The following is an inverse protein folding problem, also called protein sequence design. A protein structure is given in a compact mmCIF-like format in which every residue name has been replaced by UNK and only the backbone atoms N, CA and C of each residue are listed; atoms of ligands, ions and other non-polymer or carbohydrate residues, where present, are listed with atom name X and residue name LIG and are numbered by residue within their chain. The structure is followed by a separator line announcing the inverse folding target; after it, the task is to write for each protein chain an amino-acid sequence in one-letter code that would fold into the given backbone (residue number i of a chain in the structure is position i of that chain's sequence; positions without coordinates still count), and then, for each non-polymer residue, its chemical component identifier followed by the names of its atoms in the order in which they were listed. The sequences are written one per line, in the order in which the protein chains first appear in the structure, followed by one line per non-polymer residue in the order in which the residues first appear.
data_IF_002692502919
#
_entry.id   IF_002692502919
#
_cell.length_a   1.000
_cell.length_b   1.000
_cell.length_c   1.000
_cell.angle_alpha   90.00
_cell.angle_beta   90.00
_cell.angle_gamma   90.00
#
_symmetry.space_group_name_H-M   'P 1'
#
loop_
_entity.id
_entity.type
_entity.pdbx_description
1 polymer ?
#
# COMPACT_ATOMS: atom_id res chain seq x y z
N UNK A 1 56.80 -19.69 -33.40
CA UNK A 1 58.46 -19.33 -33.35
C UNK A 1 59.02 -19.11 -32.38
N UNK A 2 59.40 -19.88 -31.02
CA UNK A 2 60.35 -19.44 -30.64
C UNK A 2 61.90 -18.98 -31.10
N UNK A 3 62.85 -18.76 -30.48
CA UNK A 3 63.35 -18.47 -29.10
C UNK A 3 63.72 -16.96 -28.59
N UNK A 4 63.83 -17.11 -27.53
CA UNK A 4 65.73 -17.21 -26.84
C UNK A 4 65.93 -16.36 -25.63
N UNK A 5 66.19 -17.01 -24.55
CA UNK A 5 67.28 -16.58 -23.36
C UNK A 5 68.80 -16.68 -23.69
N UNK A 6 69.79 -15.53 -23.25
CA UNK A 6 70.26 -16.31 -22.28
C UNK A 6 70.80 -15.11 -20.89
N UNK A 7 71.46 -16.02 -19.54
CA UNK A 7 72.65 -15.49 -19.21
C UNK A 7 72.67 -14.12 -18.21
N UNK A 8 72.79 -14.45 -16.80
CA UNK A 8 74.15 -15.50 -16.00
C UNK A 8 74.84 -14.04 -15.79
N UNK A 9 74.96 -14.00 -14.30
CA UNK A 9 76.22 -13.34 -13.57
C UNK A 9 76.65 -13.84 -12.32
N UNK A 10 77.20 -14.83 -11.61
CA UNK A 10 77.68 -14.90 -10.63
C UNK A 10 78.45 -14.04 -9.67
N UNK A 11 78.31 -13.87 -8.21
CA UNK A 11 78.78 -13.56 -7.82
C UNK A 11 78.79 -13.84 -6.40
N UNK A 12 80.23 -14.25 -5.94
CA UNK A 12 80.92 -14.18 -4.70
C UNK A 12 79.95 -14.31 -3.13
N UNK A 13 80.70 -15.85 -2.84
CA UNK A 13 80.61 -15.96 -1.11
C UNK A 13 81.35 -15.19 -0.78
N UNK A 14 81.28 -14.32 0.16
CA UNK A 14 82.09 -14.00 1.04
C UNK A 14 81.51 -14.70 2.73
N UNK A 15 82.87 -15.22 3.03
CA UNK A 15 82.38 -16.21 4.35
C UNK A 15 82.84 -15.18 5.71
N UNK A 16 81.81 -15.08 6.21
CA UNK A 16 81.70 -14.13 7.70
C UNK A 16 81.52 -15.39 8.49
N UNK A 17 82.58 -15.05 9.96
CA UNK A 17 82.80 -15.96 10.74
C UNK A 17 81.09 -16.17 11.65
N UNK A 18 81.49 -17.59 12.40
CA UNK A 18 80.59 -18.14 13.45
C UNK A 18 80.35 -17.26 14.50
N UNK A 19 80.87 -16.43 14.82
CA UNK A 19 80.42 -15.17 16.23
C UNK A 19 79.59 -14.29 15.52
N UNK A 20 79.28 -13.67 14.53
CA UNK A 20 78.89 -12.65 13.78
C UNK A 20 77.04 -12.95 13.47
N UNK A 21 77.07 -14.35 13.81
CA UNK A 21 75.82 -14.66 13.82
C UNK A 21 74.98 -14.80 14.73
N UNK A 22 75.79 -15.00 15.96
CA UNK A 22 74.87 -15.08 17.39
C UNK A 22 74.47 -13.50 17.86
N UNK A 23 75.40 -12.58 17.46
CA UNK A 23 74.83 -11.51 18.00
C UNK A 23 73.93 -10.95 17.37
N UNK A 24 73.72 -11.65 15.90
CA UNK A 24 72.39 -10.62 15.31
C UNK A 24 71.20 -11.26 15.93
N UNK A 25 70.90 -12.77 16.23
CA UNK A 25 69.92 -13.52 16.71
C UNK A 25 69.76 -13.00 18.35
N UNK A 26 70.33 -12.48 18.82
CA UNK A 26 69.56 -11.66 20.10
C UNK A 26 68.77 -10.48 19.88
N UNK A 27 69.17 -9.89 19.15
CA UNK A 27 68.26 -8.38 18.51
C UNK A 27 67.12 -8.23 18.06
N UNK A 28 66.74 -9.77 17.87
CA UNK A 28 65.39 -9.54 16.86
C UNK A 28 63.93 -9.29 18.21
N UNK A 29 63.66 -8.17 18.97
CA UNK A 29 62.71 -8.34 19.85
C UNK A 29 61.69 -8.40 19.07
N UNK A 30 61.20 -9.94 19.58
CA UNK A 30 59.26 -10.24 19.33
C UNK A 30 58.43 -8.62 19.08
N UNK A 31 58.29 -8.38 18.23
CA UNK A 31 57.13 -7.55 17.73
C UNK A 31 55.61 -8.34 18.31
N UNK A 32 55.32 -7.83 19.43
CA UNK A 32 54.23 -7.89 20.10
C UNK A 32 52.90 -8.12 18.75
N UNK A 33 53.20 -9.68 18.47
CA UNK A 33 51.62 -9.91 17.81
C UNK A 33 50.43 -9.52 18.17
N UNK A 34 50.27 -8.44 16.99
CA UNK A 34 48.59 -7.79 17.43
C UNK A 34 47.83 -8.70 17.24
N UNK A 35 47.05 -9.21 18.33
CA UNK A 35 45.78 -9.83 18.32
C UNK A 35 45.02 -8.84 17.35
N UNK A 36 44.53 -9.34 15.98
CA UNK A 36 43.32 -9.07 15.15
C UNK A 36 42.14 -9.93 15.73
N UNK A 37 41.11 -9.42 16.92
CA UNK A 37 40.01 -9.63 16.77
C UNK A 37 39.60 -10.60 15.93
N UNK A 38 39.10 -11.73 15.96
CA UNK A 38 38.16 -11.79 14.60
C UNK A 38 36.80 -11.26 14.00
N UNK A 39 37.17 -10.21 13.40
CA UNK A 39 35.50 -9.64 12.99
C UNK A 39 34.72 -10.85 13.22
N UNK A 40 33.54 -10.75 13.56
CA UNK A 40 32.24 -11.82 13.77
C UNK A 40 31.52 -11.28 12.30
N UNK A 41 31.59 -12.42 11.52
CA UNK A 41 30.80 -12.46 9.81
C UNK A 41 29.37 -11.68 10.60
N UNK A 42 29.03 -10.75 9.09
CA UNK A 42 28.13 -9.73 9.57
C UNK A 42 27.00 -10.59 9.46
N UNK A 43 26.73 -11.54 9.04
CA UNK A 43 25.19 -12.60 8.72
C UNK A 43 25.08 -13.03 10.34
N UNK A 44 26.35 -13.17 11.02
CA UNK A 44 26.48 -14.09 12.80
C UNK A 44 25.62 -12.39 13.53
N UNK A 45 26.13 -11.17 13.15
CA UNK A 45 25.38 -10.10 13.71
C UNK A 45 24.13 -9.93 13.37
N UNK A 46 23.90 -9.88 12.46
CA UNK A 46 22.62 -10.00 11.75
C UNK A 46 21.42 -11.02 12.09
N UNK A 47 21.57 -12.07 12.65
CA UNK A 47 21.13 -13.49 12.81
C UNK A 47 20.77 -13.27 14.74
N UNK A 48 22.19 -12.70 14.96
CA UNK A 48 22.26 -12.20 16.65
C UNK A 48 20.84 -11.28 17.02
N UNK A 49 20.68 -10.11 16.03
CA UNK A 49 19.96 -8.72 15.88
C UNK A 49 18.59 -9.66 15.82
N UNK A 50 18.37 -10.05 14.64
CA UNK A 50 16.98 -11.23 14.40
C UNK A 50 16.84 -11.46 15.87
N UNK A 51 17.48 -12.44 16.38
CA UNK A 51 16.81 -13.33 18.07
C UNK A 51 16.96 -12.30 18.77
N UNK A 52 17.35 -11.22 18.76
CA UNK A 52 17.31 -10.39 19.82
C UNK A 52 15.75 -9.74 19.83
N UNK A 53 15.47 -8.77 18.59
CA UNK A 53 14.27 -8.30 18.43
C UNK A 53 13.16 -9.16 18.48
N UNK A 54 13.56 -10.60 18.22
CA UNK A 54 12.32 -11.73 17.90
C UNK A 54 11.97 -11.72 19.82
N UNK A 55 12.84 -11.69 20.66
CA UNK A 55 12.36 -12.07 22.13
C UNK A 55 11.97 -10.57 22.86
N UNK A 56 12.54 -9.62 22.06
CA UNK A 56 11.81 -8.63 22.26
C UNK A 56 10.17 -8.26 22.09
N UNK A 57 9.82 -8.26 20.57
CA UNK A 57 9.04 -8.67 20.27
C UNK A 57 7.55 -9.29 21.20
N UNK A 58 8.10 -10.68 21.42
CA UNK A 58 7.45 -11.63 22.50
C UNK A 58 7.32 -11.02 23.93
N UNK A 59 8.37 -10.37 24.32
CA UNK A 59 8.14 -9.59 25.80
C UNK A 59 7.34 -8.41 26.02
N UNK A 60 7.17 -7.91 24.55
CA UNK A 60 6.17 -6.58 24.48
C UNK A 60 5.00 -7.42 24.17
N UNK A 61 4.98 -8.19 23.65
CA UNK A 61 3.34 -8.53 23.44
C UNK A 61 2.71 -9.11 24.35
N UNK A 62 3.63 -9.99 25.64
CA UNK A 62 3.31 -10.43 26.58
C UNK A 62 2.50 -9.08 27.33
N UNK A 63 3.96 -7.82 27.77
CA UNK A 63 3.54 -6.51 28.30
C UNK A 63 1.84 -6.17 27.80
N UNK A 64 2.09 -6.18 26.23
CA UNK A 64 0.97 -5.69 25.93
C UNK A 64 -0.49 -6.48 26.52
N UNK A 65 -0.52 -7.93 26.51
CA UNK A 65 -1.66 -8.60 26.68
C UNK A 65 -2.07 -8.43 28.35
N UNK A 66 -0.67 -8.40 29.11
CA UNK A 66 -1.16 -7.77 30.64
C UNK A 66 -1.95 -6.41 31.07
N UNK A 67 -1.17 -5.37 30.01
CA UNK A 67 -1.67 -3.72 30.35
C UNK A 67 -3.10 -4.29 29.94
N UNK A 68 -3.48 -4.94 28.40
CA UNK A 68 -4.98 -5.05 28.29
C UNK A 68 -5.92 -6.02 29.35
N UNK A 69 -5.22 -6.70 29.76
CA UNK A 69 -5.95 -7.57 30.96
C UNK A 69 -6.37 -6.70 32.29
N UNK A 70 -5.32 -5.88 32.86
CA UNK A 70 -5.30 -4.96 33.60
C UNK A 70 -6.20 -4.02 33.37
N UNK A 71 -6.22 -3.23 31.90
CA UNK A 71 -7.12 -2.21 31.88
C UNK A 71 -8.49 -2.93 31.83
N UNK A 72 -9.12 -4.12 31.16
CA UNK A 72 -10.28 -4.78 31.57
C UNK A 72 -10.15 -5.06 32.66
N UNK A 73 -9.49 -5.47 33.76
CA UNK A 73 -10.27 -5.81 34.96
C UNK A 73 -10.17 -3.97 35.69
N UNK A 74 -9.38 -3.60 35.38
CA UNK A 74 -9.67 -2.01 35.96
C UNK A 74 -11.27 -1.49 35.73
N UNK A 75 -11.66 -1.58 34.48
CA UNK A 75 -12.76 -1.23 33.92
C UNK A 75 -14.23 -2.03 34.12
N UNK A 76 -14.29 -3.03 34.96
CA UNK A 76 -15.09 -3.93 35.58
C UNK A 76 -16.17 -3.84 35.53
N UNK A 77 -16.40 -2.68 36.01
CA UNK A 77 -18.32 -1.89 36.18
C UNK A 77 -18.35 -0.99 34.70
N UNK A 78 -17.58 -0.56 33.86
CA UNK A 78 -18.11 0.01 32.86
C UNK A 78 -17.95 -1.52 32.28
N UNK A 79 -17.28 -2.44 31.83
CA UNK A 79 -17.18 -3.42 30.96
C UNK A 79 -18.55 -4.20 30.66
N UNK A 80 -19.54 -4.61 31.37
CA UNK A 80 -20.71 -4.96 31.06
C UNK A 80 -21.87 -4.23 30.37
N UNK A 81 -21.51 -2.36 30.44
CA UNK A 81 -22.26 -1.75 29.45
C UNK A 81 -21.28 -1.45 28.61
N UNK A 82 -20.14 -1.51 28.23
CA UNK A 82 -19.02 -1.59 26.81
C UNK A 82 -19.32 -2.91 26.13
N UNK A 83 -19.54 -4.02 26.67
CA UNK A 83 -19.79 -5.51 26.21
C UNK A 83 -21.30 -5.37 25.72
N UNK A 84 -22.01 -4.97 26.06
CA UNK A 84 -23.67 -4.55 25.59
C UNK A 84 -23.66 -3.99 24.56
N UNK A 85 -23.03 -2.64 24.40
CA UNK A 85 -23.06 -1.80 23.29
C UNK A 85 -21.73 -2.38 22.02
N UNK A 86 -20.72 -3.78 22.58
CA UNK A 86 -20.63 -4.29 21.39
C UNK A 86 -21.18 -5.59 21.19
N UNK A 87 -21.75 -6.27 21.58
CA UNK A 87 -22.69 -6.51 21.17
C UNK A 87 -24.07 -6.39 20.10
N UNK A 88 -24.38 -5.35 21.03
CA UNK A 88 -25.34 -4.36 20.04
C UNK A 88 -24.88 -3.77 19.00
N UNK A 89 -23.61 -3.14 19.17
CA UNK A 89 -23.00 -3.18 17.47
C UNK A 89 -22.83 -3.91 16.35
N UNK A 90 -22.38 -5.11 17.21
CA UNK A 90 -22.48 -6.62 16.39
C UNK A 90 -23.51 -6.72 15.72
N UNK A 91 -24.49 -6.85 16.51
CA UNK A 91 -25.43 -6.99 15.69
C UNK A 91 -26.23 -6.07 14.94
N UNK A 92 -26.17 -4.92 15.23
CA UNK A 92 -26.48 -4.14 14.68
C UNK A 92 -25.63 -3.95 12.87
N UNK A 93 -24.36 -4.30 12.97
CA UNK A 93 -23.41 -4.74 11.99
C UNK A 93 -23.81 -5.47 10.79
N UNK A 94 -24.22 -6.48 11.48
CA UNK A 94 -24.94 -8.08 10.99
C UNK A 94 -26.01 -7.39 10.24
N UNK A 95 -27.15 -7.07 11.01
CA UNK A 95 -28.25 -6.44 10.47
C UNK A 95 -28.34 -5.32 8.69
N UNK A 96 -27.32 -4.49 8.87
CA UNK A 96 -26.80 -3.78 7.73
C UNK A 96 -26.45 -4.23 6.83
N UNK A 97 -25.16 -5.34 6.88
CA UNK A 97 -24.84 -6.60 5.98
C UNK A 97 -25.96 -7.10 5.01
N UNK A 98 -27.14 -7.62 6.24
CA UNK A 98 -28.29 -8.48 5.67
C UNK A 98 -29.06 -7.94 4.77
N UNK A 99 -28.83 -6.56 5.57
CA UNK A 99 -30.27 -5.25 4.55
C UNK A 99 -29.31 -4.86 3.05
N UNK A 100 -27.77 -5.17 3.09
CA UNK A 100 -27.22 -4.91 2.10
C UNK A 100 -27.26 -5.64 1.17
N UNK A 101 -27.11 -6.96 1.61
CA UNK A 101 -27.14 -8.27 0.80
C UNK A 101 -28.41 -8.41 0.18
N UNK A 102 -29.53 -8.27 1.26
CA UNK A 102 -31.08 -8.33 0.13
C UNK A 102 -31.50 -7.21 -0.39
N UNK A 103 -30.66 -5.65 -0.61
CA UNK A 103 -30.89 -5.06 -1.31
C UNK A 103 -29.83 -5.41 -2.64
N UNK A 104 -29.10 -5.80 -2.33
CA UNK A 104 -28.16 -6.17 -3.94
C UNK A 104 -28.77 -7.15 -4.55
N UNK A 105 -29.58 -8.15 -4.17
CA UNK A 105 -30.28 -9.03 -4.65
C UNK A 105 -31.39 -8.64 -5.17
N UNK A 106 -32.15 -8.10 -4.75
CA UNK A 106 -33.49 -7.28 -5.45
C UNK A 106 -32.97 -6.10 -6.27
N UNK A 107 -31.78 -5.40 -6.43
CA UNK A 107 -31.38 -4.76 -7.52
C UNK A 107 -31.13 -5.97 -8.47
N UNK A 108 -30.34 -7.14 -8.68
CA UNK A 108 -29.85 -7.92 -8.85
C UNK A 108 -31.40 -8.34 -10.32
N UNK A 109 -32.55 -8.49 -9.50
CA UNK A 109 -33.80 -9.42 -10.11
C UNK A 109 -34.09 -8.03 -10.80
N UNK A 110 -34.44 -6.59 -10.41
CA UNK A 110 -35.05 -5.32 -11.04
C UNK A 110 -34.10 -4.95 -12.27
N UNK A 111 -33.39 -5.24 -12.12
CA UNK A 111 -31.85 -4.86 -13.42
C UNK A 111 -32.24 -6.33 -14.43
N UNK A 112 -32.15 -7.45 -14.10
CA UNK A 112 -32.46 -7.90 -15.21
C UNK A 112 -31.01 -8.79 -15.36
N UNK A 113 -30.44 -9.78 -16.40
CA UNK A 113 -29.58 -10.35 -16.65
C UNK A 113 -28.28 -9.55 -17.24
N UNK A 114 -28.92 -8.42 -17.65
CA UNK A 114 -27.59 -7.86 -18.46
C UNK A 114 -26.82 -7.15 -17.64
N UNK A 115 -27.05 -6.18 -15.84
CA UNK A 115 -26.29 -6.22 -15.28
C UNK A 115 -25.42 -7.58 -14.41
N UNK A 116 -25.32 -8.46 -14.89
CA UNK A 116 -24.78 -9.55 -14.51
C UNK A 116 -23.17 -9.93 -15.67
N UNK A 117 -23.34 -9.34 -16.09
CA UNK A 117 -21.95 -9.08 -16.90
C UNK A 117 -20.52 -8.68 -16.08
N UNK A 118 -19.84 -9.60 -16.16
CA UNK A 118 -18.47 -9.16 -15.05
C UNK A 118 -17.84 -7.91 -15.63
N UNK A 119 -18.72 -7.53 -16.55
CA UNK A 119 -17.39 -5.84 -16.81
C UNK A 119 -18.68 -4.90 -16.37
N UNK A 120 -19.54 -4.95 -15.72
CA UNK A 120 -20.58 -4.09 -15.54
C UNK A 120 -20.18 -3.71 -14.00
N UNK A 121 -19.99 -5.14 -13.31
CA UNK A 121 -19.16 -4.88 -11.70
C UNK A 121 -17.73 -4.83 -11.83
N UNK A 122 -16.87 -4.31 -12.64
CA UNK A 122 -15.30 -3.56 -12.79
C UNK A 122 -15.16 -3.14 -14.10
N UNK A 123 -15.70 -1.91 -14.31
CA UNK A 123 -16.16 -1.27 -15.72
C UNK A 123 -14.44 -0.68 -15.83
N UNK A 124 -13.45 -1.13 -14.87
CA UNK A 124 -11.95 -0.54 -14.70
C UNK A 124 -11.15 -1.79 -15.03
N UNK A 125 -11.87 -2.74 -14.63
CA UNK A 125 -10.67 -4.19 -14.82
C UNK A 125 -10.27 -4.46 -16.66
N UNK A 126 -8.77 -4.45 -16.32
CA UNK A 126 -7.85 -4.89 -17.41
C UNK A 126 -7.59 -6.50 -17.06
N UNK A 127 -7.50 -7.64 -17.80
CA UNK A 127 -6.69 -8.31 -17.46
C UNK A 127 -5.64 -8.46 -17.94
N UNK A 128 -4.53 -8.59 -16.40
CA UNK A 128 -2.68 -8.39 -16.34
C UNK A 128 -2.51 -9.72 -15.68
N UNK A 129 -1.59 -10.36 -17.26
CA UNK A 129 -0.76 -11.34 -16.58
C UNK A 129 0.58 -11.23 -16.74
N UNK A 130 1.56 -11.78 -16.08
CA UNK A 130 3.11 -11.50 -16.07
C UNK A 130 3.59 -12.54 -15.94
N UNK A 131 4.30 -12.83 -16.93
CA UNK A 131 5.54 -13.82 -16.85
C UNK A 131 6.29 -13.65 -16.27
N UNK A 132 7.82 -14.96 -16.06
CA UNK A 132 8.73 -14.59 -15.06
C UNK A 132 10.17 -13.90 -15.18
N UNK A 133 9.64 -13.11 -16.35
CA UNK A 133 10.89 -12.31 -17.03
C UNK A 133 10.67 -10.93 -16.77
N UNK A 134 11.53 -10.14 -15.84
CA UNK A 134 11.26 -9.13 -15.18
C UNK A 134 11.17 -7.75 -16.21
N UNK A 135 12.06 -7.83 -17.26
CA UNK A 135 12.04 -6.69 -18.49
C UNK A 135 10.75 -7.34 -18.84
N UNK A 136 10.05 -8.08 -19.50
CA UNK A 136 9.49 -8.27 -19.91
C UNK A 136 8.10 -8.03 -19.25
N UNK A 137 7.59 -8.31 -17.55
CA UNK A 137 6.78 -7.79 -16.67
C UNK A 137 6.61 -5.73 -16.87
N UNK A 138 7.95 -5.50 -16.77
CA UNK A 138 8.26 -3.95 -16.87
C UNK A 138 7.40 -3.73 -18.10
N UNK A 139 7.73 -3.81 -19.45
CA UNK A 139 7.36 -3.18 -20.64
C UNK A 139 5.46 -3.80 -20.77
N UNK A 140 5.15 -4.74 -20.13
CA UNK A 140 3.52 -5.00 -20.43
C UNK A 140 2.87 -4.10 -19.34
N UNK A 141 3.40 -3.79 -18.17
CA UNK A 141 2.91 -2.71 -17.25
C UNK A 141 2.87 -1.31 -17.63
N UNK A 142 4.12 -1.09 -18.70
CA UNK A 142 4.21 0.50 -19.05
C UNK A 142 3.43 0.41 -20.50
N UNK A 143 3.36 -0.75 -21.05
CA UNK A 143 2.27 -0.80 -21.99
C UNK A 143 0.67 -0.57 -21.48
N UNK A 144 0.59 -0.81 -20.90
CA UNK A 144 -1.03 -1.03 -20.29
C UNK A 144 -1.12 0.52 -19.37
N UNK A 145 -0.61 1.20 -18.96
CA UNK A 145 -0.28 2.43 -18.07
C UNK A 145 -1.15 3.42 -18.76
N UNK A 146 -0.91 3.61 -20.30
CA UNK A 146 -1.67 4.84 -21.01
C UNK A 146 -3.34 4.42 -21.15
N UNK A 147 -3.54 3.47 -21.51
CA UNK A 147 -5.17 3.25 -21.68
C UNK A 147 -5.58 2.88 -19.79
N UNK A 148 -5.35 2.55 -18.75
CA UNK A 148 -5.63 1.93 -17.80
C UNK A 148 -6.28 3.62 -17.48
N UNK A 149 -5.15 4.48 -17.69
CA UNK A 149 -5.30 6.09 -16.89
C UNK A 149 -6.34 6.76 -17.37
N UNK A 150 -6.38 6.57 -19.05
CA UNK A 150 -7.33 7.16 -19.84
C UNK A 150 -8.74 6.50 -19.49
N UNK A 151 -8.91 5.56 -19.73
CA UNK A 151 -10.16 4.47 -19.34
C UNK A 151 -10.62 5.10 -17.32
N UNK A 152 -9.85 5.26 -16.78
CA UNK A 152 -10.29 5.92 -15.30
C UNK A 152 -10.34 7.30 -15.28
N UNK A 153 -10.02 8.03 -16.04
CA UNK A 153 -10.12 9.33 -16.64
C UNK A 153 -11.58 9.79 -16.81
N UNK A 154 -11.84 8.81 -17.71
CA UNK A 154 -13.42 8.72 -18.87
C UNK A 154 -14.15 8.24 -17.73
N UNK A 155 -14.27 7.38 -17.32
CA UNK A 155 -15.61 6.36 -16.50
C UNK A 155 -15.19 7.48 -15.05
N UNK A 156 -14.42 7.79 -14.43
CA UNK A 156 -15.04 8.69 -13.31
C UNK A 156 -15.91 10.10 -13.70
N UNK A 157 -15.10 10.92 -15.02
CA UNK A 157 -16.39 11.59 -15.56
C UNK A 157 -17.66 11.37 -15.30
N UNK A 158 -17.75 10.40 -16.43
CA UNK A 158 -19.25 9.81 -16.74
C UNK A 158 -20.07 9.84 -15.40
N UNK A 159 -19.61 8.68 -14.39
CA UNK A 159 -20.06 8.51 -13.33
C UNK A 159 -20.39 9.95 -12.55
N UNK A 160 -19.39 10.66 -12.36
CA UNK A 160 -19.62 12.04 -11.32
C UNK A 160 -20.55 12.78 -12.28
N UNK A 161 -21.12 12.30 -13.65
CA UNK A 161 -21.40 13.53 -14.63
C UNK A 161 -23.34 14.09 -13.62
N UNK A 162 -23.32 15.47 -13.12
CA UNK A 162 -24.64 15.66 -12.98
C UNK A 162 -24.54 15.55 -10.70
N UNK A 163 -23.37 15.62 -10.41
CA UNK A 163 -23.03 15.34 -8.64
C UNK A 163 -22.14 16.91 -8.71
N UNK A 164 -22.66 17.28 -7.77
CA UNK A 164 -22.03 19.06 -7.53
C UNK A 164 -20.70 18.18 -6.57
N UNK A 165 -19.73 19.18 -7.41
CA UNK A 165 -17.91 18.88 -7.07
C UNK A 165 -18.08 19.48 -5.61
N UNK A 166 -18.25 20.70 -5.20
CA UNK A 166 -18.08 20.89 -3.83
C UNK A 166 -18.89 20.68 -2.80
N UNK A 167 -19.92 19.39 -2.79
CA UNK A 167 -20.33 18.91 -2.02
C UNK A 167 -19.83 17.51 -1.39
N UNK A 168 -19.33 17.22 -0.58
CA UNK A 168 -18.80 15.55 -0.05
C UNK A 168 -19.98 14.25 -0.49
N UNK A 169 -19.92 13.80 -1.43
CA UNK A 169 -20.65 12.14 -2.21
C UNK A 169 -20.22 10.90 -1.61
N UNK A 170 -20.92 9.89 -1.02
CA UNK A 170 -20.80 8.72 -1.02
C UNK A 170 -21.36 8.37 -1.25
N UNK A 171 -21.62 6.66 -1.77
CA UNK A 171 -21.98 5.85 -2.15
C UNK A 171 -20.89 4.32 -2.10
N UNK A 172 -21.74 3.54 -1.11
CA UNK A 172 -21.17 2.18 -1.19
C UNK A 172 -22.24 1.12 -1.43
N UNK A 173 -21.63 0.31 -2.07
CA UNK A 173 -22.50 -1.74 -2.22
C UNK A 173 -21.64 -2.97 -1.50
N UNK A 174 -22.51 -3.26 -0.84
CA UNK A 174 -21.92 -4.37 -0.27
C UNK A 174 -22.36 -5.94 -0.85
N UNK A 175 -22.18 -7.00 -1.71
CA UNK A 175 -22.76 -7.76 -2.13
C UNK A 175 -21.83 -9.29 -1.82
N UNK A 176 -22.59 -10.51 -1.73
CA UNK A 176 -21.98 -11.66 -1.92
C UNK A 176 -22.37 -12.57 -3.44
N UNK A 177 -21.37 -12.76 -4.19
CA UNK A 177 -22.14 -13.71 -5.14
C UNK A 177 -22.33 -15.08 -5.00
N UNK A 178 -23.16 -15.64 -5.99
CA UNK A 178 -23.70 -17.13 -6.06
C UNK A 178 -22.77 -18.65 -5.58
N UNK A 179 -21.49 -18.05 -5.94
CA UNK A 179 -20.38 -19.10 -5.83
C UNK A 179 -19.38 -18.50 -4.34
N UNK A 180 -20.11 -17.12 -3.55
CA UNK A 180 -19.43 -17.17 -2.57
C UNK A 180 -17.96 -15.98 -2.46
N UNK A 181 -18.31 -15.74 -3.48
CA UNK A 181 -17.18 -14.15 -3.44
C UNK A 181 -17.89 -13.05 -2.81
N UNK A 182 -17.39 -12.00 -2.60
CA UNK A 182 -17.48 -11.02 -1.60
C UNK A 182 -16.94 -9.59 -2.31
N UNK A 183 -18.35 -8.57 -2.24
CA UNK A 183 -17.27 -7.54 -2.91
C UNK A 183 -18.18 -6.43 -2.38
N UNK A 184 -17.16 -5.22 -2.26
CA UNK A 184 -17.30 -3.71 -1.91
C UNK A 184 -17.24 -3.25 -2.84
N UNK A 185 -18.07 -2.32 -3.41
CA UNK A 185 -17.59 -1.02 -4.88
C UNK A 185 -18.37 -0.04 -3.78
N UNK A 186 -17.34 1.21 -4.00
CA UNK A 186 -17.50 2.06 -3.42
C UNK A 186 -17.30 3.88 -3.88
N UNK A 187 -17.54 4.48 -4.31
CA UNK A 187 -17.38 5.76 -4.98
C UNK A 187 -17.86 7.07 -4.59
N UNK A 188 -16.70 8.09 -4.14
CA UNK A 188 -16.96 8.95 -3.08
C UNK A 188 -16.40 10.40 -3.77
N UNK A 189 -16.78 11.57 -3.58
CA UNK A 189 -16.18 12.74 -3.81
C UNK A 189 -16.20 13.73 -2.86
N UNK A 190 -14.51 14.13 -2.34
CA UNK A 190 -14.48 14.80 -1.27
C UNK A 190 -13.59 16.06 -1.99
N UNK A 191 -14.00 17.05 -1.43
CA UNK A 191 -13.72 18.11 -1.78
C UNK A 191 -12.51 18.58 -0.54
N UNK A 192 -11.75 19.24 -0.70
CA UNK A 192 -10.59 19.53 0.13
C UNK A 192 -10.35 21.25 0.35
N UNK A 193 -10.46 21.56 1.72
CA UNK A 193 -10.70 23.22 1.08
C UNK A 193 -8.95 22.92 2.20
N UNK A 194 -8.71 24.28 1.98
CA UNK A 194 -7.46 24.97 2.71
C UNK A 194 -6.06 24.40 2.76
N UNK A 195 -6.14 23.56 1.54
CA UNK A 195 -4.93 22.71 0.46
C UNK A 195 -3.93 23.56 0.12
N UNK A 196 -2.53 23.50 0.58
CA UNK A 196 -1.72 24.25 0.52
C UNK A 196 -0.66 23.64 -1.22
N UNK A 197 -0.43 24.56 -2.17
CA UNK A 197 0.30 23.73 -3.10
C UNK A 197 -0.69 22.85 -4.18
N UNK A 198 -2.40 22.94 -3.64
CA UNK A 198 -2.93 22.38 -4.63
C UNK A 198 -3.14 21.07 -4.94
N UNK A 199 -3.31 20.90 -6.54
CA UNK A 199 -3.57 19.35 -7.30
C UNK A 199 -1.89 18.79 -6.91
N UNK A 200 -1.05 19.34 -6.76
CA UNK A 200 -0.13 18.53 -6.47
C UNK A 200 0.54 18.36 -5.70
N UNK A 201 0.51 19.01 -4.40
CA UNK A 201 0.62 18.84 -2.95
C UNK A 201 -0.18 17.23 -2.67
N UNK A 202 -2.01 17.20 -3.10
CA UNK A 202 -2.79 16.08 -2.90
C UNK A 202 -2.41 15.16 -3.42
N UNK A 203 -1.59 15.24 -4.61
CA UNK A 203 -1.31 13.96 -5.76
C UNK A 203 0.31 13.08 -4.55
N UNK A 204 0.99 14.34 -4.28
CA UNK A 204 2.29 14.05 -3.35
C UNK A 204 1.69 13.20 -2.17
N UNK A 205 1.02 13.45 -1.45
CA UNK A 205 0.47 12.95 -0.78
C UNK A 205 -0.17 11.80 -0.80
N UNK A 206 -1.07 11.42 -1.27
CA UNK A 206 -1.49 10.09 -2.50
C UNK A 206 -0.40 9.22 -2.15
N UNK A 207 0.56 9.79 -3.67
CA UNK A 207 1.77 8.57 -3.74
C UNK A 207 2.65 8.21 -2.61
N UNK A 208 2.72 9.39 -1.75
CA UNK A 208 3.45 8.90 -0.50
C UNK A 208 2.40 7.85 0.27
N UNK A 209 1.30 8.32 0.43
CA UNK A 209 0.31 7.16 1.49
C UNK A 209 0.33 5.22 0.46
N UNK A 210 0.25 5.37 -1.00
CA UNK A 210 0.56 5.16 -1.64
C UNK A 210 1.69 4.05 -1.78
N UNK A 211 2.91 4.24 -1.68
CA UNK A 211 4.37 4.04 -1.60
C UNK A 211 4.49 3.09 0.02
N UNK A 212 3.49 3.73 1.32
CA UNK A 212 3.29 2.88 2.31
C UNK A 212 2.09 2.38 2.95
N UNK A 213 1.86 2.07 1.66
CA UNK A 213 0.44 1.43 1.87
C UNK A 213 0.33 -0.05 3.00
N UNK A 214 1.48 -1.21 2.94
CA UNK A 214 1.42 -1.83 4.34
C UNK A 214 1.24 -1.39 5.54
N UNK A 215 2.24 -0.22 5.54
CA UNK A 215 1.90 0.47 7.00
C UNK A 215 0.42 0.69 7.05
N UNK A 216 -0.12 1.92 6.31
CA UNK A 216 -1.30 1.94 6.47
C UNK A 216 -2.25 0.39 6.83
N UNK A 217 -2.13 -0.45 6.03
CA UNK A 217 -2.79 -1.40 6.20
C UNK A 217 -3.01 -2.07 7.71
N UNK A 218 -1.32 -1.57 8.08
CA UNK A 218 -0.88 -3.39 9.34
C UNK A 218 -1.70 -2.16 10.73
N UNK A 219 -1.27 -1.06 10.25
CA UNK A 219 -2.04 0.20 11.54
C UNK A 219 -3.57 -0.32 11.69
N UNK A 220 -4.42 -0.21 10.30
CA UNK A 220 -5.84 0.06 10.26
C UNK A 220 -6.32 -1.75 11.17
N UNK A 221 -5.66 -2.69 10.67
CA UNK A 221 -6.21 -3.99 10.78
C UNK A 221 -5.25 -4.75 12.27
N UNK A 222 -4.49 -4.20 12.73
CA UNK A 222 -3.89 -4.26 13.64
C UNK A 222 -3.38 -5.81 13.42
N UNK A 223 -3.15 -5.86 11.94
CA UNK A 223 -2.16 -7.29 11.82
C UNK A 223 -1.11 -6.82 10.74
N UNK A 224 0.25 -7.99 10.62
CA UNK A 224 1.41 -7.46 9.98
C UNK A 224 0.88 -7.64 8.84
N UNK A 225 0.86 -6.43 8.06
CA UNK A 225 1.14 -6.95 6.55
C UNK A 225 2.75 -6.39 5.96
N UNK A 226 2.99 -7.43 4.92
CA UNK A 226 5.05 -7.28 4.63
C UNK A 226 4.43 -7.34 3.19
N UNK A 227 5.08 -6.57 1.90
CA UNK A 227 5.49 -6.17 0.88
C UNK A 227 6.37 -7.66 0.75
N UNK A 228 6.21 -8.66 -0.28
CA UNK A 228 6.77 -9.42 -0.52
C UNK A 228 8.08 -9.53 -1.74
N UNK A 229 7.15 -8.27 -2.58
CA UNK A 229 8.22 -8.17 -3.63
C UNK A 229 7.85 -6.22 -4.10
N UNK A 230 9.00 -6.10 -4.59
CA UNK A 230 9.15 -3.95 -4.27
C UNK A 230 10.30 -3.92 -5.71
N UNK A 231 9.86 -5.04 -6.91
CA UNK A 231 10.98 -4.90 -7.57
C UNK A 231 10.40 -4.10 -9.12
N UNK A 232 9.12 -3.25 -8.49
CA UNK A 232 8.90 -2.19 -9.68
C UNK A 232 7.98 -1.06 -9.00
N UNK A 233 8.98 0.29 -8.56
CA UNK A 233 8.32 1.34 -8.09
C UNK A 233 9.18 2.13 -9.28
N UNK A 234 8.82 2.74 -10.02
CA UNK A 234 8.80 4.02 -10.52
C UNK A 234 7.77 5.10 -10.59
N UNK A 235 7.99 6.89 -10.42
CA UNK A 235 7.06 7.59 -10.42
C UNK A 235 5.54 7.36 -11.23
N UNK A 236 5.82 6.38 -12.21
CA UNK A 236 4.27 6.18 -13.20
C UNK A 236 3.59 4.97 -12.57
N UNK A 237 4.30 3.71 -12.56
CA UNK A 237 4.08 2.32 -12.34
C UNK A 237 4.43 1.88 -11.21
N UNK A 238 3.69 1.13 -10.09
CA UNK A 238 4.40 0.47 -9.48
C UNK A 238 3.75 -0.88 -9.05
N UNK A 239 4.05 -1.65 -8.99
CA UNK A 239 3.68 -3.48 -8.50
C UNK A 239 4.20 -3.74 -7.21
N UNK A 240 3.03 -4.22 -6.43
CA UNK A 240 3.60 -4.55 -4.99
C UNK A 240 2.54 -5.97 -5.04
N UNK A 241 3.04 -6.64 -3.90
CA UNK A 241 2.27 -8.07 -3.50
C UNK A 241 2.59 -7.73 -1.73
N UNK A 242 1.61 -7.79 -1.34
CA UNK A 242 1.37 -7.78 -0.01
C UNK A 242 0.44 -8.97 0.44
N UNK A 243 1.27 -9.12 1.69
CA UNK A 243 0.34 -10.12 2.33
C UNK A 243 0.19 -10.19 4.03
N UNK A 244 -1.00 -9.68 4.27
CA UNK A 244 -1.33 -9.38 5.49
C UNK A 244 -1.55 -11.01 6.36
N UNK A 245 -1.15 -10.48 7.56
CA UNK A 245 -1.55 -11.94 8.49
C UNK A 245 -2.88 -11.49 9.07
N UNK A 246 -3.79 -12.17 9.55
CA UNK A 246 -5.10 -11.71 10.83
C UNK A 246 -4.60 -12.22 12.04
N UNK A 247 -5.05 -11.56 12.80
CA UNK A 247 -5.12 -12.25 14.34
C UNK A 247 -4.88 -13.54 14.73
N UNK A 248 -6.12 -14.38 13.73
CA UNK A 248 -6.16 -15.41 13.69
C UNK A 248 -4.69 -16.20 12.83
N UNK A 249 -3.92 -15.89 12.29
CA UNK A 249 -2.95 -16.55 11.97
C UNK A 249 -3.07 -17.01 10.61
N UNK A 250 -4.39 -16.20 9.64
CA UNK A 250 -4.92 -16.75 8.05
C UNK A 250 -4.13 -15.58 7.71
N UNK A 251 -3.77 -15.74 6.13
CA UNK A 251 -2.41 -15.04 5.43
C UNK A 251 -3.63 -14.51 4.47
N UNK A 252 -3.59 -13.35 4.16
CA UNK A 252 -4.37 -12.70 3.22
C UNK A 252 -3.22 -12.16 1.82
N UNK A 253 -3.30 -12.08 0.63
CA UNK A 253 -2.66 -11.96 -0.49
C UNK A 253 -3.11 -11.25 -1.55
N UNK A 254 -2.50 -9.81 -1.78
CA UNK A 254 -3.07 -8.92 -2.99
C UNK A 254 -1.44 -8.50 -3.73
N UNK A 255 -1.71 -8.62 -5.16
CA UNK A 255 -1.33 -8.61 -6.39
C UNK A 255 -1.33 -7.35 -6.94
N UNK A 256 -0.93 -6.38 -6.73
CA UNK A 256 -1.52 -4.54 -7.29
C UNK A 256 -0.40 -4.25 -8.12
N UNK A 257 -1.06 -3.27 -9.20
CA UNK A 257 -0.06 -2.65 -9.96
C UNK A 257 -1.32 -1.26 -9.83
N UNK A 258 -0.01 -0.29 -9.54
CA UNK A 258 -0.96 1.05 -9.71
C UNK A 258 -0.09 1.79 -10.66
N UNK A 259 -1.09 3.02 -11.53
CA UNK A 259 -0.28 3.86 -12.44
C UNK A 259 -0.91 5.25 -11.92
N UNK A 260 -0.03 6.05 -12.32
CA UNK A 260 0.18 7.26 -11.81
C UNK A 260 0.49 8.28 -13.02
N UNK A 261 -0.20 9.55 -12.84
CA UNK A 261 -0.08 10.46 -13.95
C UNK A 261 -0.41 11.71 -12.96
N UNK A 262 0.38 12.53 -13.21
CA UNK A 262 0.09 14.03 -12.70
C UNK A 262 0.46 14.93 -14.75
N UNK A 263 -0.56 15.79 -14.71
CA UNK A 263 -0.48 16.82 -16.18
C UNK A 263 -0.82 18.11 -15.62
N UNK A 264 0.11 18.80 -16.16
CA UNK A 264 0.05 20.24 -15.55
C UNK A 264 -0.51 20.85 -17.01
N UNK A 265 -1.64 21.99 -16.95
CA UNK A 265 -2.45 22.81 -17.66
C UNK A 265 -1.48 23.45 -18.11
N UNK A 266 -1.47 23.41 -20.14
CA UNK A 266 -0.76 24.46 -20.74
C UNK A 266 -1.50 25.86 -20.24
N UNK A 267 -2.27 26.46 -20.02
CA UNK A 267 -2.78 27.46 -19.41
C UNK A 267 -1.36 28.21 -18.34
N UNK A 268 -0.75 27.09 -17.48
CA UNK A 268 0.01 27.83 -16.31
C UNK A 268 1.38 28.47 -16.70
N UNK A 269 1.57 28.79 -17.90
CA UNK A 269 2.78 30.10 -18.29
C UNK A 269 2.06 31.33 -17.44
N UNK A 270 0.68 31.60 -16.94
CA UNK A 270 0.74 33.03 -16.61
C UNK A 270 0.35 32.86 -15.08
N UNK A 271 1.08 32.30 -13.90
CA UNK A 271 2.06 33.03 -12.93
C UNK A 271 0.56 32.76 -11.43
N UNK A 272 -0.45 32.38 -11.94
CA UNK A 272 -1.70 31.79 -11.12
C UNK A 272 -2.24 31.06 -11.07
N UNK A 273 -2.00 29.72 -11.60
CA UNK A 273 -2.62 28.32 -12.10
C UNK A 273 -2.44 27.17 -11.29
N UNK A 274 -2.69 26.59 -10.36
CA UNK A 274 -3.04 25.12 -10.43
C UNK A 274 -4.06 24.49 -11.48
N UNK A 275 -3.91 24.83 -12.76
CA UNK A 275 -5.08 23.91 -13.41
C UNK A 275 -4.58 22.87 -14.02
N UNK A 276 -3.84 21.74 -12.85
CA UNK A 276 -3.15 20.98 -13.50
C UNK A 276 -3.83 19.53 -13.02
N UNK A 277 -4.11 18.79 -13.42
CA UNK A 277 -5.21 17.83 -12.56
C UNK A 277 -4.08 16.59 -12.64
N UNK A 278 -4.27 15.17 -11.66
CA UNK A 278 -4.44 14.05 -11.07
C UNK A 278 -4.97 12.47 -11.69
N UNK A 279 -4.19 11.65 -11.95
CA UNK A 279 -5.25 10.48 -12.43
C UNK A 279 -4.60 8.99 -11.77
N UNK A 280 -4.96 8.53 -11.19
CA UNK A 280 -4.03 7.37 -10.65
C UNK A 280 -5.63 5.65 -10.87
N UNK A 281 -4.82 4.98 -11.29
CA UNK A 281 -5.64 3.50 -11.34
C UNK A 281 -4.38 2.67 -10.81
N UNK A 282 -5.65 1.72 -9.91
CA UNK A 282 -4.92 0.33 -9.43
C UNK A 282 -5.83 -0.65 -9.96
N UNK A 283 -5.04 -2.10 -10.34
CA UNK A 283 -5.52 -3.30 -10.35
C UNK A 283 -5.02 -4.05 -9.90
N UNK A 284 -5.55 -5.39 -10.31
CA UNK A 284 -5.07 -6.59 -9.72
C UNK A 284 -4.03 -7.49 -11.05
N UNK A 285 -3.13 -8.13 -10.57
CA UNK A 285 -2.56 -8.94 -11.37
C UNK A 285 -3.43 -10.74 -11.66
N UNK A 286 -4.37 -10.86 -12.41
CA UNK A 286 -4.92 -11.91 -12.59
C UNK A 286 -3.80 -13.47 -12.38
N UNK A 287 -3.02 -13.28 -13.07
CA UNK A 287 -1.25 -14.93 -13.01
C UNK A 287 0.08 -13.99 -13.15
N UNK A 288 0.48 -14.72 -12.10
CA UNK A 288 1.61 -14.29 -12.08
C UNK A 288 2.67 -15.30 -11.91
N UNK A 289 3.53 -15.79 -12.95
CA UNK A 289 4.64 -16.93 -13.07
C UNK A 289 5.40 -16.96 -12.14
N UNK A 290 6.04 -15.81 -11.79
CA UNK A 290 7.25 -15.43 -10.77
C UNK A 290 6.28 -15.65 -9.14
N UNK A 291 4.98 -15.19 -9.01
CA UNK A 291 4.66 -15.01 -7.84
C UNK A 291 2.98 -15.61 -7.97
N UNK A 292 3.06 -17.00 -8.02
CA UNK A 292 1.64 -17.49 -8.07
C UNK A 292 0.80 -17.47 -6.89
N UNK A 293 -0.91 -17.35 -7.19
CA UNK A 293 -1.39 -17.40 -6.30
C UNK A 293 -1.32 -18.87 -4.87
N UNK A 294 -1.74 -18.62 -3.94
CA UNK A 294 -1.43 -19.56 -3.48
C UNK A 294 -3.27 -20.18 -2.76
N UNK A 295 -3.83 -20.24 -3.38
CA UNK A 295 -5.76 -20.64 -2.77
C UNK A 295 -5.69 -21.19 -1.83
N UNK A 296 -4.99 -22.21 -1.43
CA UNK A 296 -5.03 -23.34 -0.16
C UNK A 296 -4.05 -23.12 0.83
N UNK A 297 -3.49 -22.05 0.89
CA UNK A 297 -2.57 -21.37 1.83
C UNK A 297 -3.34 -19.77 2.13
N UNK A 298 -3.55 -19.28 0.95
CA UNK A 298 -3.85 -17.70 1.51
C UNK A 298 -5.05 -17.25 0.64
N UNK A 299 -6.03 -16.47 1.54
CA UNK A 299 -7.11 -16.05 1.21
C UNK A 299 -6.59 -14.81 -0.01
N UNK A 300 -7.21 -14.77 -0.91
CA UNK A 300 -6.90 -14.04 -2.26
C UNK A 300 -7.90 -12.58 -1.99
N UNK A 301 -7.53 -11.54 -2.26
CA UNK A 301 -7.74 -9.88 -2.46
C UNK A 301 -7.90 -9.42 -3.22
N UNK A 302 -8.64 -8.96 -4.31
CA UNK A 302 -8.66 -8.17 -5.83
C UNK A 302 -8.61 -6.94 -4.94
N UNK A 303 -8.08 -6.05 -5.87
CA UNK A 303 -8.63 -4.34 -5.59
C UNK A 303 -8.48 -4.01 -7.37
N UNK A 304 -9.90 -2.71 -7.30
CA UNK A 304 -9.49 -2.19 -8.71
C UNK A 304 -9.48 -0.83 -8.16
N UNK A 305 -8.86 0.20 -8.29
CA UNK A 305 -9.11 1.55 -7.71
C UNK A 305 -8.97 2.61 -8.75
N UNK A 306 -10.19 3.32 -9.39
CA UNK A 306 -10.01 5.07 -10.47
C UNK A 306 -9.54 6.07 -9.29
N UNK A 307 -8.71 7.16 -9.02
CA UNK A 307 -8.96 8.37 -8.65
C UNK A 307 -8.86 9.36 -9.48
N UNK A 308 -9.66 10.37 -9.63
CA UNK A 308 -9.29 11.79 -10.19
C UNK A 308 -9.03 12.95 -9.03
N UNK A 309 -7.86 13.69 -10.00
CA UNK A 309 -7.53 14.92 -8.56
C UNK A 309 -7.76 15.90 -9.52
N UNK A 310 -8.65 17.37 -9.28
CA UNK A 310 -8.72 18.23 -10.06
C UNK A 310 -9.35 19.30 -8.70
N UNK A 311 -9.18 20.80 -9.63
CA UNK A 311 -9.32 21.87 -8.42
C UNK A 311 -10.74 22.57 -9.09
N UNK A 312 -11.46 23.39 -7.99
CA UNK A 312 -12.14 24.65 -8.46
C UNK A 312 -11.29 25.70 -7.85
N UNK A 313 -11.98 27.07 -8.01
CA UNK A 313 -11.88 27.77 -7.36
C UNK A 313 -13.46 28.16 -6.61
N UNK A 314 -13.59 28.73 -5.38
CA UNK A 314 -14.58 28.90 -4.49
C UNK A 314 -14.83 30.40 -4.06
N UNK A 315 -15.48 30.78 -5.36
CA UNK A 315 -16.00 32.41 -4.63
C UNK A 315 -16.18 32.69 -3.38
N UNK A 316 -15.31 34.01 -3.13
CA UNK A 316 -15.22 34.41 -1.30
C UNK A 316 -16.80 35.30 -1.32
N UNK A 317 -17.27 35.13 -0.08
CA UNK A 317 -18.68 36.11 0.37
C UNK A 317 -18.89 37.44 0.09
N UNK A 318 -17.93 37.94 -0.51
CA UNK A 318 -18.00 39.59 -0.37
C UNK A 318 -17.40 40.00 -1.89
N UNK A 319 -17.88 39.22 -3.05
CA UNK A 319 -17.28 39.89 -4.02
C UNK A 319 -18.31 40.08 -5.59
N UNK A 320 -18.56 41.30 -5.95
CA UNK A 320 -19.16 41.45 -7.15
C UNK A 320 -18.26 41.03 -8.76
N UNK A 321 -19.49 40.27 -9.17
CA UNK A 321 -19.54 38.63 -10.07
C UNK A 321 -18.42 39.19 -11.27
N UNK A 322 -17.60 40.82 -11.22
CA UNK A 322 -16.61 40.55 -12.43
C UNK A 322 -15.29 40.61 -12.17
N UNK A 323 -14.70 40.57 -10.58
CA UNK A 323 -13.21 40.15 -10.11
C UNK A 323 -13.21 38.50 -9.80
N UNK A 324 -14.46 38.30 -10.65
CA UNK A 324 -14.47 36.43 -9.35
C UNK A 324 -13.15 35.70 -9.90
N UNK A 325 -12.31 35.56 -11.23
CA UNK A 325 -11.44 34.30 -11.50
C UNK A 325 -10.14 34.31 -10.77
N UNK A 326 -9.68 35.05 -9.79
CA UNK A 326 -8.55 35.09 -9.67
C UNK A 326 -8.46 35.06 -8.29
N UNK A 327 -9.43 35.31 -7.33
CA UNK A 327 -9.21 35.66 -5.22
C UNK A 327 -10.10 34.77 -4.86
N UNK A 328 -10.62 33.60 -5.26
CA UNK A 328 -11.44 32.57 -5.04
C UNK A 328 -10.67 31.43 -4.08
N UNK A 329 -11.02 31.18 -3.03
CA UNK A 329 -10.36 29.34 -2.78
C UNK A 329 -9.94 28.89 -3.17
N UNK A 330 -8.69 28.12 -3.45
CA UNK A 330 -8.59 26.61 -4.25
C UNK A 330 -9.51 25.61 -3.32
N UNK A 331 -10.17 24.91 -4.04
CA UNK A 331 -10.41 23.87 -3.68
C UNK A 331 -10.23 22.35 -4.52
N UNK A 332 -9.34 21.44 -3.69
CA UNK A 332 -9.34 20.76 -4.45
C UNK A 332 -9.51 19.14 -4.11
N UNK A 333 -10.59 18.70 -5.33
CA UNK A 333 -11.43 17.74 -5.53
C UNK A 333 -11.04 16.48 -5.74
N UNK A 334 -10.64 15.16 -4.65
CA UNK A 334 -11.22 14.09 -5.08
C UNK A 334 -11.80 13.48 -5.42
N UNK A 335 -12.31 12.75 -6.41
CA UNK A 335 -13.42 12.05 -7.19
C UNK A 335 -12.39 10.39 -7.53
N UNK A 336 -13.07 9.50 -6.30
CA UNK A 336 -12.24 8.36 -6.52
C UNK A 336 -14.03 7.07 -6.42
N UNK A 337 -13.14 5.92 -6.99
CA UNK A 337 -14.27 4.83 -7.08
C UNK A 337 -13.26 3.47 -6.60
N UNK A 338 -14.09 2.74 -6.26
CA UNK A 338 -13.01 1.20 -5.76
C UNK A 338 -13.79 0.12 -5.71
N UNK A 339 -13.12 -0.81 -6.24
CA UNK A 339 -13.73 -2.24 -5.92
C UNK A 339 -13.03 -3.44 -5.42
N UNK A 340 -13.20 -3.76 -4.36
CA UNK A 340 -12.36 -4.84 -3.67
C UNK A 340 -13.16 -5.92 -3.62
N UNK A 341 -12.86 -7.01 -3.76
CA UNK A 341 -13.06 -8.61 -4.28
C UNK A 341 -12.19 -9.35 -2.84
N UNK A 342 -13.12 -9.81 -2.02
CA UNK A 342 -12.49 -11.01 -1.21
C UNK A 342 -13.12 -12.48 -1.98
N UNK A 343 -12.31 -13.71 -2.50
CA UNK A 343 -12.55 -14.30 -2.98
C UNK A 343 -13.01 -15.51 -1.91
N UNK A 344 -13.74 -16.66 -2.49
CA UNK A 344 -14.50 -17.07 -1.53
C UNK A 344 -12.83 -18.13 -1.31
N UNK A 345 -12.95 -18.68 -0.30
CA UNK A 345 -12.02 -19.66 -0.02
C UNK A 345 -12.21 -21.05 0.54
N UNK A 346 -11.13 -22.28 0.38
CA UNK A 346 -11.60 -23.33 0.61
C UNK A 346 -11.18 -23.54 2.25
N UNK A 347 -10.26 -22.82 2.66
CA UNK A 347 -9.85 -22.66 3.70
C UNK A 347 -10.91 -22.55 5.07
N UNK A 348 -10.68 -23.49 6.46
CA UNK A 348 -11.42 -23.28 6.92
C UNK A 348 -11.40 -22.31 8.13
N UNK A 349 -12.15 -21.14 7.61
CA UNK A 349 -12.53 -19.32 8.45
C UNK A 349 -13.82 -19.09 9.04
N UNK A 350 -13.17 -19.21 10.45
CA UNK A 350 -14.48 -18.61 11.11
C UNK A 350 -15.33 -17.96 10.55
N UNK A 351 -16.59 -17.64 10.84
CA UNK A 351 -17.58 -16.43 10.27
C UNK A 351 -16.70 -15.03 11.00
N UNK A 352 -16.57 -15.02 12.27
CA UNK A 352 -16.00 -13.56 12.72
C UNK A 352 -14.95 -13.33 11.80
N UNK A 353 -13.94 -14.40 11.43
CA UNK A 353 -12.95 -13.90 10.96
C UNK A 353 -13.26 -13.11 9.29
N UNK A 354 -14.02 -13.57 8.53
CA UNK A 354 -15.13 -13.17 7.32
C UNK A 354 -15.48 -12.04 7.73
N UNK A 355 -15.98 -11.98 8.84
CA UNK A 355 -16.60 -10.24 9.29
C UNK A 355 -15.27 -9.58 9.37
N UNK A 356 -14.61 -10.01 10.22
CA UNK A 356 -13.44 -9.03 10.13
C UNK A 356 -12.60 -8.48 8.81
N UNK A 357 -12.61 -9.71 8.27
CA UNK A 357 -11.93 -9.11 6.64
C UNK A 357 -12.45 -8.28 6.26
N UNK A 358 -13.81 -8.29 5.80
CA UNK A 358 -15.12 -7.53 5.36
C UNK A 358 -14.52 -6.00 5.99
N UNK A 359 -14.56 -5.60 6.95
CA UNK A 359 -15.26 -4.44 7.76
C UNK A 359 -13.41 -3.93 7.78
N UNK A 360 -12.49 -4.43 7.23
CA UNK A 360 -11.07 -4.39 7.71
C UNK A 360 -11.24 -3.70 6.05
N UNK A 361 -11.72 -4.17 5.11
CA UNK A 361 -11.67 -3.78 4.08
C UNK A 361 -12.04 -2.56 3.66
N UNK A 362 -13.28 -2.23 4.46
CA UNK A 362 -13.82 -0.77 4.30
C UNK A 362 -12.91 0.42 5.71
N UNK A 363 -12.35 -0.09 6.61
CA UNK A 363 -12.02 0.83 7.12
C UNK A 363 -10.52 0.95 6.39
N UNK A 364 -10.22 0.37 5.78
CA UNK A 364 -8.44 0.68 4.92
C UNK A 364 -8.86 1.73 3.78
N UNK A 365 -9.98 1.66 3.46
CA UNK A 365 -9.96 3.06 2.25
C UNK A 365 -9.90 4.21 3.13
N UNK A 366 -10.76 4.30 4.20
CA UNK A 366 -11.12 5.72 5.26
C UNK A 366 -9.75 6.04 5.67
N UNK A 367 -8.80 5.15 6.27
CA UNK A 367 -7.53 5.34 6.77
C UNK A 367 -6.85 5.51 6.00
N UNK A 368 -6.51 5.48 4.30
CA UNK A 368 -6.45 5.36 3.52
C UNK A 368 -6.21 7.44 3.17
N UNK A 369 -7.48 7.73 3.36
CA UNK A 369 -7.95 8.78 2.74
C UNK A 369 -7.39 10.02 3.91
N UNK A 370 -7.70 9.61 5.58
CA UNK A 370 -6.68 10.21 6.67
C UNK A 370 -5.34 10.38 6.28
N UNK A 371 -4.74 9.76 6.05
CA UNK A 371 -3.41 9.52 6.13
C UNK A 371 -2.68 10.87 5.18
N UNK A 372 -3.60 10.77 3.78
CA UNK A 372 -3.75 11.38 2.81
C UNK A 372 -3.60 13.26 3.33
N UNK A 373 -4.93 13.20 3.98
CA UNK A 373 -5.10 14.60 4.88
C UNK A 373 -4.53 14.91 6.20
N UNK A 374 -4.12 13.65 6.56
CA UNK A 374 -3.02 13.98 7.76
C UNK A 374 -1.45 14.76 7.06
N UNK A 375 -1.01 14.06 6.43
CA UNK A 375 0.24 14.58 5.25
C UNK A 375 0.04 16.13 4.28
N UNK A 376 -1.38 16.66 4.67
CA UNK A 376 -1.24 17.47 3.73
C UNK A 376 -1.65 18.86 5.18
N UNK A 377 -1.61 18.38 6.21
CA UNK A 377 -1.90 18.98 7.55
C UNK A 377 -3.59 19.54 7.75
N UNK A 378 -4.26 18.54 7.42
CA UNK A 378 -5.83 18.87 7.08
C UNK A 378 -6.59 18.52 8.25
N UNK A 379 -6.85 19.22 9.54
CA UNK A 379 -7.25 18.33 10.67
C UNK A 379 -8.72 17.89 10.41
N UNK A 380 -9.18 16.57 10.56
CA UNK A 380 -10.13 15.67 10.42
C UNK A 380 -11.27 16.83 11.12
N UNK A 381 -11.50 17.55 10.50
CA UNK A 381 -13.27 18.00 11.76
C UNK A 381 -14.23 16.72 11.62
N UNK A 382 -14.78 16.88 12.87
CA UNK A 382 -15.24 15.55 12.79
C UNK A 382 -17.24 16.50 12.32
N UNK A 383 -16.90 15.44 11.55
CA UNK A 383 -18.35 15.75 10.61
C UNK A 383 -19.76 15.15 11.41
#
# INVERSE_FOLDING_TARGET
MAPISPTGTRARRTSQSPLAMELELEKKEKKPKRLYKKRRATHAIRREQKLTLEKEIEELQVKLAETKFRALLSQGKVSESCHKRAVENAVLSECIEDHHLVMAHVRALVSGPQLHDASGVRPMRTRICLGADRAERRRVLHGLRKDKLRRAKCFLHERSFGIQMNTSYFHEERYETVDGDYFITRFDITPLHGVKGGVRAVYEAVLQAAVNIEIVISEISGNITVREDDDMCDNSVSQMRLVSQTTQGLLVENNLVHFFEYLTSESDFDGDGDGGYAVSALDFVDEDALYPYRPLERIRRDATTAMLLTSYREPGPNHDQEQLATEGELVVVITRWSCVKIHRTELDVSREVQLGLRENCIHSQDTFMNCVRDTLGLSVDAT
#
